data_IF_733759185428
#
_entry.id   IF_733759185428
#
_cell.length_a   1.000
_cell.length_b   1.000
_cell.length_c   1.000
_cell.angle_alpha   90.00
_cell.angle_beta   90.00
_cell.angle_gamma   90.00
#
_symmetry.space_group_name_H-M   'P 1'
#
loop_
_entity.id
_entity.type
_entity.pdbx_description
1 polymer ?
#
# COMPACT_ATOMS: atom_id res chain seq x y z
N UNK A 1 -30.33 28.67 -11.98
CA UNK A 1 -30.23 27.61 -10.62
C UNK A 1 -30.12 25.91 -10.93
N UNK A 2 -30.54 25.67 -11.96
CA UNK A 2 -30.87 24.04 -12.05
C UNK A 2 -28.71 23.54 -12.43
N UNK A 3 -28.50 24.62 -13.28
CA UNK A 3 -26.74 24.29 -13.16
C UNK A 3 -25.95 24.26 -12.41
N UNK A 4 -26.65 25.00 -11.16
CA UNK A 4 -25.69 24.77 -9.72
C UNK A 4 -25.81 24.06 -9.28
N UNK A 5 -27.11 23.55 -9.12
CA UNK A 5 -27.48 22.06 -7.99
C UNK A 5 -27.09 21.08 -9.11
N UNK A 6 -26.89 20.94 -10.39
CA UNK A 6 -26.42 19.88 -11.12
C UNK A 6 -24.83 19.89 -10.27
N UNK A 7 -24.24 20.81 -10.45
CA UNK A 7 -22.33 20.93 -10.15
C UNK A 7 -22.61 20.36 -9.02
N UNK A 8 -23.08 20.51 -7.94
CA UNK A 8 -23.02 20.33 -6.64
C UNK A 8 -23.32 18.87 -6.59
N UNK A 9 -24.45 18.54 -6.88
CA UNK A 9 -24.48 16.93 -7.35
C UNK A 9 -23.31 16.10 -7.92
N UNK A 10 -22.60 16.96 -8.94
CA UNK A 10 -21.58 16.21 -9.81
C UNK A 10 -20.17 16.00 -8.64
N UNK A 11 -20.34 16.80 -7.66
CA UNK A 11 -19.06 17.61 -7.05
C UNK A 11 -19.05 16.29 -5.57
N UNK A 12 -20.37 16.13 -5.11
CA UNK A 12 -20.92 15.32 -4.44
C UNK A 12 -20.81 13.80 -4.81
N UNK A 13 -20.88 13.17 -5.78
CA UNK A 13 -21.20 11.98 -6.58
C UNK A 13 -19.17 11.76 -6.81
N UNK A 14 -18.62 12.72 -7.51
CA UNK A 14 -17.26 12.49 -7.27
C UNK A 14 -16.59 12.02 -5.99
N UNK A 15 -16.90 12.88 -4.88
CA UNK A 15 -16.30 12.78 -3.49
C UNK A 15 -16.41 11.48 -3.02
N UNK A 16 -17.93 10.86 -3.17
CA UNK A 16 -17.93 9.94 -2.92
C UNK A 16 -17.44 8.35 -3.47
N UNK A 17 -17.14 8.75 -4.79
CA UNK A 17 -16.51 7.59 -5.39
C UNK A 17 -14.84 7.33 -5.25
N UNK A 18 -13.93 8.86 -4.85
CA UNK A 18 -12.94 9.23 -3.95
C UNK A 18 -13.23 8.60 -2.90
N UNK A 19 -13.64 8.95 -1.95
CA UNK A 19 -13.99 8.14 -0.53
C UNK A 19 -13.92 6.75 -0.59
N UNK A 20 -14.78 6.29 -1.34
CA UNK A 20 -14.83 4.62 -1.77
C UNK A 20 -13.59 3.67 -2.02
N UNK A 21 -13.19 4.48 -3.14
CA UNK A 21 -11.21 4.09 -3.36
C UNK A 21 -10.59 4.19 -2.96
N UNK A 22 -10.20 5.58 -1.94
CA UNK A 22 -9.85 5.42 -0.79
C UNK A 22 -9.55 4.63 0.62
N UNK A 23 -10.43 4.67 0.62
CA UNK A 23 -10.97 3.06 1.92
C UNK A 23 -10.52 1.87 1.64
N UNK A 24 -10.65 1.85 0.17
CA UNK A 24 -10.09 0.19 -0.20
C UNK A 24 -8.90 -0.06 -1.05
N UNK A 25 -8.17 1.31 -0.86
CA UNK A 25 -6.93 1.40 -0.88
C UNK A 25 -6.35 1.13 0.43
N UNK A 26 -6.44 1.93 1.05
CA UNK A 26 -6.24 1.70 2.76
C UNK A 26 -6.11 0.44 3.15
N UNK A 27 -7.29 -0.31 3.21
CA UNK A 27 -7.23 -1.76 4.03
C UNK A 27 -6.58 -2.93 2.86
N UNK A 28 -6.50 -2.45 1.27
CA UNK A 28 -5.34 -3.21 0.74
C UNK A 28 -3.85 -3.28 1.31
N UNK A 29 -3.49 -1.75 1.44
CA UNK A 29 -2.28 -1.15 1.80
C UNK A 29 -2.02 -2.36 3.65
N UNK A 30 -2.94 -2.13 4.13
CA UNK A 30 -3.00 -2.67 5.58
C UNK A 30 -2.20 -4.32 5.17
N UNK A 31 -3.20 -4.72 4.65
CA UNK A 31 -3.23 -6.52 4.31
C UNK A 31 -1.57 -6.81 3.71
N UNK A 32 -1.52 -5.46 2.95
CA UNK A 32 0.20 -6.08 2.25
C UNK A 32 0.82 -6.07 3.04
N UNK A 33 0.99 -5.07 4.18
CA UNK A 33 1.82 -4.51 5.16
C UNK A 33 2.15 -5.68 5.74
N UNK A 34 0.85 -6.29 6.39
CA UNK A 34 0.63 -7.68 7.35
C UNK A 34 1.77 -8.90 6.21
N UNK A 35 0.91 -8.84 5.10
CA UNK A 35 1.95 -9.87 4.20
C UNK A 35 3.09 -9.92 4.25
N UNK A 36 3.77 -8.87 4.30
CA UNK A 36 5.39 -8.83 4.21
C UNK A 36 5.83 -8.51 5.70
N UNK A 37 5.29 -8.45 6.44
CA UNK A 37 5.54 -9.02 8.04
C UNK A 37 5.49 -10.39 8.57
N UNK A 38 4.64 -11.05 7.38
CA UNK A 38 4.72 -12.46 8.22
C UNK A 38 5.78 -13.06 7.21
N UNK A 39 5.35 -12.68 5.79
CA UNK A 39 6.98 -13.10 4.79
C UNK A 39 8.35 -12.73 5.12
N UNK A 40 8.53 -12.06 5.91
CA UNK A 40 9.88 -11.71 6.49
C UNK A 40 10.14 -13.02 7.66
N UNK A 41 9.04 -12.80 8.46
CA UNK A 41 9.07 -13.56 9.59
C UNK A 41 9.19 -15.16 9.12
N UNK A 42 8.33 -15.53 8.21
CA UNK A 42 8.57 -17.02 7.73
C UNK A 42 10.04 -17.24 7.12
N UNK A 43 10.50 -16.11 6.48
CA UNK A 43 12.11 -16.98 5.55
C UNK A 43 13.02 -16.85 7.07
N UNK A 44 13.32 -15.44 8.05
CA UNK A 44 13.80 -15.41 9.13
C UNK A 44 13.76 -16.61 9.59
N UNK A 45 12.57 -17.81 9.94
CA UNK A 45 12.19 -18.29 10.83
C UNK A 45 12.63 -20.01 9.86
N UNK A 46 12.95 -19.76 8.82
CA UNK A 46 13.35 -20.70 7.70
C UNK A 46 12.22 -21.63 7.68
N UNK A 47 11.10 -20.94 7.37
CA UNK A 47 9.89 -21.98 7.38
C UNK A 47 9.29 -22.79 8.31
N UNK A 48 9.54 -22.48 9.43
CA UNK A 48 9.29 -23.23 10.96
C UNK A 48 8.23 -22.41 11.83
N UNK A 49 8.14 -20.93 11.67
CA UNK A 49 6.66 -20.30 12.09
C UNK A 49 6.50 -19.63 10.97
N UNK A 50 5.14 -18.96 11.25
CA UNK A 50 4.00 -18.01 10.29
C UNK A 50 3.77 -19.07 9.15
N UNK A 51 3.85 -19.70 9.12
CA UNK A 51 2.86 -20.47 7.54
C UNK A 51 1.86 -20.72 7.99
N UNK A 52 0.96 -20.83 8.53
CA UNK A 52 -0.61 -20.98 8.71
C UNK A 52 -0.95 -18.76 8.65
N UNK A 53 -0.03 -18.42 9.78
CA UNK A 53 -0.24 -16.88 9.85
C UNK A 53 -0.53 -16.42 7.68
N UNK A 54 1.15 -16.37 7.57
CA UNK A 54 1.02 -16.09 6.01
C UNK A 54 0.14 -16.46 5.18
N UNK A 55 -0.47 -18.05 4.92
CA UNK A 55 -1.38 -18.67 4.16
C UNK A 55 -2.92 -17.75 4.87
N UNK A 56 -3.15 -17.57 5.65
CA UNK A 56 -4.65 -16.88 6.15
C UNK A 56 -4.23 -15.29 5.61
N UNK A 57 -3.14 -15.00 5.55
CA UNK A 57 -2.72 -13.16 5.75
C UNK A 57 -2.70 -13.39 4.14
N UNK A 58 -2.35 -14.07 3.30
CA UNK A 58 -2.34 -14.12 1.68
C UNK A 58 -3.87 -14.37 1.31
N UNK A 59 -4.42 -15.18 1.45
CA UNK A 59 -6.08 -14.82 1.32
C UNK A 59 -6.63 -13.73 2.06
N UNK A 60 -6.43 -12.84 3.33
CA UNK A 60 -6.71 -11.98 3.66
C UNK A 60 -6.64 -10.67 2.36
N UNK A 61 -5.11 -10.55 2.05
CA UNK A 61 -4.70 -9.53 0.88
C UNK A 61 -5.63 -9.88 -0.68
N UNK A 62 -5.78 -11.12 -0.72
CA UNK A 62 -6.15 -11.36 -2.23
C UNK A 62 -7.37 -10.68 -2.15
N UNK A 63 -8.70 -11.09 -0.95
CA UNK A 63 -9.86 -10.15 -0.97
C UNK A 63 -9.80 -8.76 -0.92
N UNK A 64 -8.57 -8.41 -0.28
CA UNK A 64 -8.91 -6.72 -0.82
C UNK A 64 -8.01 -6.27 -1.79
N UNK A 65 -7.47 -6.90 -2.22
CA UNK A 65 -7.15 -6.50 -3.52
C UNK A 65 -8.52 -6.85 -4.49
N UNK A 66 -9.11 -7.85 -4.50
CA UNK A 66 -10.60 -8.20 -5.42
C UNK A 66 -11.45 -6.72 -5.09
N UNK A 67 -11.85 -6.04 -4.03
CA UNK A 67 -12.07 -5.03 -3.58
C UNK A 67 -11.40 -3.86 -4.00
N UNK A 68 -10.06 -3.90 -4.17
CA UNK A 68 -10.11 -2.52 -4.40
C UNK A 68 -10.21 -2.47 -6.38
N UNK A 69 -9.63 -3.26 -6.98
CA UNK A 69 -9.97 -3.59 -8.49
C UNK A 69 -11.01 -3.37 -8.56
N UNK A 70 -12.21 -3.83 -8.26
CA UNK A 70 -13.85 -3.58 -8.42
C UNK A 70 -13.88 -1.90 -8.46
N UNK A 71 -13.29 -1.32 -7.18
CA UNK A 71 -13.49 -0.02 -6.82
C UNK A 71 -12.89 0.75 -8.17
N UNK A 72 -11.79 0.81 -8.23
CA UNK A 72 -10.87 1.08 -9.05
C UNK A 72 -11.44 1.21 -10.58
N UNK A 73 -11.91 0.05 -11.27
CA UNK A 73 -12.10 -0.45 -12.54
C UNK A 73 -13.22 0.79 -12.70
N UNK A 74 -14.61 0.60 -11.67
CA UNK A 74 -15.73 2.33 -12.36
C UNK A 74 -15.29 3.42 -11.78
N UNK A 75 -14.14 3.81 -11.19
CA UNK A 75 -13.49 5.07 -11.25
C UNK A 75 -12.75 5.09 -12.51
N UNK A 76 -12.70 4.22 -13.33
CA UNK A 76 -11.04 4.55 -14.06
C UNK A 76 -12.60 4.97 -15.30
N UNK A 77 -13.45 4.86 -16.08
CA UNK A 77 -14.48 5.07 -16.74
C UNK A 77 -14.66 6.05 -16.97
N UNK A 78 -14.55 7.34 -15.87
CA UNK A 78 -14.71 9.20 -15.75
C UNK A 78 -13.24 9.39 -16.68
N UNK A 79 -13.18 10.47 -17.22
CA UNK A 79 -12.27 11.18 -18.50
C UNK A 79 -11.11 11.39 -17.66
N UNK A 80 -9.92 10.60 -17.11
CA UNK A 80 -8.69 10.87 -16.30
C UNK A 80 -7.45 10.88 -16.74
N UNK A 81 -7.02 11.66 -16.30
CA UNK A 81 -5.23 12.50 -16.64
C UNK A 81 -4.32 11.01 -17.06
N UNK A 82 -3.60 11.43 -18.10
CA UNK A 82 -2.46 10.47 -18.41
C UNK A 82 -2.12 10.22 -17.02
N UNK A 83 -1.72 10.76 -16.33
CA UNK A 83 -0.94 10.95 -14.84
C UNK A 83 -1.62 9.15 -14.19
N UNK A 84 -3.04 9.40 -14.04
CA UNK A 84 -3.78 8.14 -13.35
C UNK A 84 -3.39 7.23 -14.05
N UNK A 85 -3.32 6.91 -15.45
CA UNK A 85 -3.63 6.02 -16.41
C UNK A 85 -1.94 5.17 -16.53
N UNK A 86 -1.26 6.17 -16.43
CA UNK A 86 0.25 5.76 -16.54
C UNK A 86 0.35 5.17 -15.15
N UNK A 87 0.07 5.27 -13.77
CA UNK A 87 0.41 5.21 -12.52
C UNK A 87 -0.68 3.70 -11.97
N UNK A 88 -1.83 3.85 -13.18
CA UNK A 88 -2.35 2.25 -12.97
C UNK A 88 -1.88 1.14 -13.64
N UNK A 89 -1.20 1.50 -14.61
CA UNK A 89 -0.46 0.60 -15.35
C UNK A 89 0.89 0.14 -14.64
N UNK A 90 1.53 0.97 -13.87
CA UNK A 90 2.32 0.65 -13.30
C UNK A 90 2.02 -0.30 -12.09
N UNK A 91 1.30 -0.51 -11.05
CA UNK A 91 0.34 -0.96 -10.47
C UNK A 91 0.02 -2.32 -11.10
N UNK A 92 -0.72 -2.43 -12.25
CA UNK A 92 -0.75 -3.65 -12.50
C UNK A 92 0.69 -4.41 -12.91
N UNK A 93 1.48 -4.12 -13.97
CA UNK A 93 2.84 -4.52 -13.35
C UNK A 93 3.17 -5.23 -12.06
N UNK A 94 2.94 -4.22 -11.06
CA UNK A 94 3.61 -4.76 -9.94
C UNK A 94 2.35 -6.12 -9.35
N UNK A 95 1.00 -5.94 -9.50
CA UNK A 95 0.24 -7.26 -9.52
C UNK A 95 0.69 -8.76 -9.80
N UNK A 96 1.65 -8.13 -10.86
CA UNK A 96 1.55 -9.55 -11.72
C UNK A 96 2.91 -10.01 -10.85
N UNK A 97 4.12 -8.93 -10.38
CA UNK A 97 4.90 -9.67 -9.85
C UNK A 97 4.93 -9.79 -8.35
N UNK A 98 3.35 -9.96 -7.71
CA UNK A 98 3.23 -10.45 -6.27
C UNK A 98 3.15 -11.94 -6.35
N UNK A 99 2.54 -12.44 -7.15
CA UNK A 99 2.72 -14.01 -7.30
C UNK A 99 4.08 -14.60 -7.56
N UNK A 100 5.05 -14.16 -7.94
CA UNK A 100 6.72 -14.54 -7.92
C UNK A 100 7.47 -14.19 -7.03
N UNK A 101 7.06 -13.20 -6.01
CA UNK A 101 7.22 -12.64 -4.85
C UNK A 101 7.10 -13.50 -3.72
N UNK A 102 5.64 -14.21 -3.42
CA UNK A 102 5.08 -15.14 -3.17
C UNK A 102 5.72 -16.38 -3.06
N UNK A 103 5.80 -17.10 -4.12
CA UNK A 103 6.52 -18.20 -4.70
C UNK A 103 8.37 -18.35 -4.00
N UNK A 104 8.83 -16.49 -4.30
CA UNK A 104 10.37 -16.75 -3.51
C UNK A 104 9.83 -16.51 -1.92
N UNK A 105 9.16 -16.52 -1.54
CA UNK A 105 9.04 -16.82 0.09
C UNK A 105 8.48 -18.01 0.38
N UNK A 106 7.53 -18.81 -0.34
CA UNK A 106 7.55 -20.11 0.32
C UNK A 106 8.92 -21.39 -0.57
N UNK A 107 9.39 -20.87 -1.34
CA UNK A 107 10.54 -21.47 -1.77
C UNK A 107 11.59 -21.55 -1.23
N UNK A 108 11.61 -19.85 -0.23
CA UNK A 108 12.88 -19.78 0.52
C UNK A 108 13.94 -19.29 -0.17
N UNK A 109 13.51 -18.55 -1.28
CA UNK A 109 15.19 -18.43 -2.52
C UNK A 109 14.72 -17.06 -2.41
N UNK A 110 14.32 -15.77 -1.84
CA UNK A 110 14.08 -14.43 -2.19
C UNK A 110 14.84 -13.67 -0.71
N UNK A 111 15.70 -12.84 -0.93
CA UNK A 111 16.50 -11.91 0.07
C UNK A 111 14.98 -11.24 1.05
N UNK A 112 15.31 -11.30 2.13
CA UNK A 112 14.30 -10.36 3.32
C UNK A 112 14.02 -8.91 2.35
N UNK A 113 15.00 -8.26 2.18
CA UNK A 113 15.20 -7.02 1.61
C UNK A 113 14.59 -6.66 0.26
N UNK A 114 14.62 -7.49 -0.90
CA UNK A 114 14.21 -7.19 -1.70
C UNK A 114 12.54 -7.79 -1.92
N UNK A 115 11.52 -8.59 -0.53
CA UNK A 115 10.31 -8.54 -0.26
C UNK A 115 10.13 -7.07 0.52
N UNK A 116 10.70 -6.67 1.34
CA UNK A 116 10.80 -5.28 1.76
C UNK A 116 10.36 -4.15 0.40
N UNK A 117 10.99 -4.00 0.19
CA UNK A 117 11.61 -2.89 -0.91
C UNK A 117 9.96 -3.44 -2.28
N UNK A 118 10.06 -4.72 -2.55
CA UNK A 118 8.75 -4.64 -3.30
C UNK A 118 7.28 -4.10 -2.66
N UNK A 119 6.91 -4.53 -1.34
CA UNK A 119 5.58 -3.94 -0.62
C UNK A 119 5.78 -2.58 -0.61
N UNK A 120 7.00 -2.02 0.28
CA UNK A 120 6.86 -0.66 -0.13
C UNK A 120 6.73 0.37 -1.64
N UNK A 121 7.38 -0.25 -2.58
CA UNK A 121 6.93 0.13 -3.93
C UNK A 121 5.58 0.13 -3.92
N UNK A 122 4.65 -0.84 -4.29
CA UNK A 122 3.84 -1.07 -4.09
C UNK A 122 2.68 -0.58 -3.74
N UNK A 123 3.19 -0.02 -1.87
CA UNK A 123 2.17 0.52 -1.05
C UNK A 123 2.32 2.29 -1.91
N UNK A 124 3.62 2.56 -1.84
CA UNK A 124 3.92 3.97 -2.35
C UNK A 124 2.91 4.46 -3.75
N UNK A 125 2.87 3.39 -4.55
CA UNK A 125 2.19 3.64 -5.80
C UNK A 125 0.61 3.81 -5.56
N UNK A 126 0.00 2.94 -4.28
CA UNK A 126 -1.36 3.31 -3.72
C UNK A 126 -1.81 4.48 -3.56
N UNK A 127 -0.64 4.57 -2.61
CA UNK A 127 -0.84 6.16 -2.05
C UNK A 127 -0.71 7.31 -2.93
N UNK A 128 0.15 7.36 -3.81
CA UNK A 128 0.41 8.36 -5.03
C UNK A 128 -1.21 8.25 -5.81
N UNK A 129 -1.80 7.43 -6.07
CA UNK A 129 -3.35 7.39 -6.93
C UNK A 129 -4.21 8.26 -5.88
N UNK A 130 -4.26 8.12 -4.04
CA UNK A 130 -5.42 8.91 -3.49
C UNK A 130 -4.63 10.25 -3.63
N UNK A 131 -3.40 10.43 -3.55
CA UNK A 131 -2.71 11.58 -3.81
C UNK A 131 -3.27 12.43 -4.99
N UNK A 132 -2.72 11.72 -6.36
CA UNK A 132 -3.74 12.42 -7.44
C UNK A 132 -4.68 12.65 -7.19
N UNK A 133 -5.51 11.37 -6.94
CA UNK A 133 -6.55 11.79 -7.30
C UNK A 133 -7.40 13.11 -6.18
N UNK A 134 -7.03 13.43 -4.91
CA UNK A 134 -7.20 14.38 -4.17
C UNK A 134 -6.83 15.53 -4.78
N UNK A 135 -6.38 15.99 -5.79
CA UNK A 135 -5.76 16.96 -6.79
C UNK A 135 -7.30 17.61 -7.35
N UNK A 136 -7.92 16.48 -7.37
CA UNK A 136 -9.72 16.88 -8.59
C UNK A 136 -10.97 17.33 -7.10
N UNK A 137 -10.07 17.27 -6.09
CA UNK A 137 -11.37 18.03 -5.21
C UNK A 137 -11.39 19.43 -5.03
N UNK A 138 -11.84 20.42 -5.57
CA UNK A 138 -12.29 21.74 -5.50
C UNK A 138 -12.60 22.03 -4.11
N UNK A 139 -13.35 21.07 -3.41
CA UNK A 139 -13.52 21.58 -2.23
C UNK A 139 -12.45 22.07 -1.08
N UNK A 140 -12.37 23.18 -0.53
CA UNK A 140 -10.75 22.76 0.42
C UNK A 140 -10.97 22.21 1.65
N UNK A 141 -12.35 21.95 2.19
CA UNK A 141 -12.56 21.57 3.58
C UNK A 141 -12.28 20.31 3.70
N UNK A 142 -13.04 19.18 2.14
CA UNK A 142 -12.75 17.83 1.74
C UNK A 142 -11.64 17.43 1.10
N UNK A 143 -10.62 18.75 0.77
CA UNK A 143 -9.37 18.61 0.32
C UNK A 143 -8.49 18.42 1.40
N UNK A 144 -8.44 19.31 2.85
CA UNK A 144 -7.63 19.31 3.33
C UNK A 144 -8.08 17.74 4.45
N UNK A 145 -9.05 17.31 4.47
CA UNK A 145 -9.80 16.17 5.30
C UNK A 145 -9.06 15.31 4.60
N UNK A 146 -8.62 15.19 3.28
CA UNK A 146 -7.86 14.04 2.43
C UNK A 146 -6.66 13.81 2.51
N UNK A 147 -5.73 15.33 2.65
CA UNK A 147 -4.33 15.05 2.65
C UNK A 147 -4.30 14.90 4.33
N UNK A 148 -4.67 15.59 4.94
CA UNK A 148 -4.35 14.73 6.32
C UNK A 148 -4.62 13.38 6.51
N UNK A 149 -5.82 13.02 6.08
CA UNK A 149 -5.70 11.20 6.13
C UNK A 149 -4.72 10.43 4.86
N UNK A 150 -3.91 11.22 4.27
CA UNK A 150 -3.08 10.62 3.54
C UNK A 150 -1.82 10.48 4.02
N UNK A 151 -1.71 11.81 5.02
CA UNK A 151 -0.70 12.07 5.98
C UNK A 151 -0.63 10.71 7.09
N UNK A 152 -1.66 10.43 7.57
CA UNK A 152 -2.11 9.42 8.65
C UNK A 152 -1.69 8.59 8.03
N UNK A 153 -2.00 7.53 6.48
CA UNK A 153 -1.49 6.73 5.63
C UNK A 153 -0.50 6.53 5.60
N UNK A 154 0.60 7.09 5.10
CA UNK A 154 2.33 7.67 4.83
C UNK A 154 2.85 7.32 6.43
N UNK A 155 2.07 7.63 7.70
CA UNK A 155 3.06 7.92 8.81
C UNK A 155 2.19 5.90 8.95
N UNK A 156 1.38 5.67 8.92
CA UNK A 156 1.16 4.39 9.09
C UNK A 156 2.10 2.90 8.17
N UNK A 157 2.48 3.94 6.87
CA UNK A 157 3.63 2.88 5.94
C UNK A 157 4.75 2.97 6.68
N UNK A 158 5.48 4.18 7.60
CA UNK A 158 6.69 4.23 7.68
C UNK A 158 6.88 3.48 9.38
N UNK A 159 5.81 3.42 9.98
CA UNK A 159 5.76 2.39 10.90
C UNK A 159 5.26 1.03 10.69
N UNK A 160 5.34 0.59 9.61
CA UNK A 160 4.89 -0.95 8.94
C UNK A 160 6.30 -1.39 8.58
N UNK A 161 6.85 -0.26 7.43
CA UNK A 161 8.67 -0.52 7.73
C UNK A 161 9.62 -0.94 8.90
N UNK A 162 9.57 -0.07 9.61
CA UNK A 162 9.87 0.05 10.85
C UNK A 162 10.04 -1.01 11.30
N UNK A 163 8.66 -1.25 11.43
CA UNK A 163 8.26 -2.92 12.01
C UNK A 163 8.70 -4.16 11.65
N UNK A 164 9.21 -3.97 10.47
CA UNK A 164 9.40 -5.21 9.11
C UNK A 164 11.00 -5.20 9.47
N UNK A 165 11.59 -4.42 9.47
CA UNK A 165 12.95 -4.13 9.84
C UNK A 165 13.68 -4.52 11.16
N UNK A 166 13.05 -4.04 12.41
CA UNK A 166 12.80 -4.71 14.00
C UNK A 166 12.83 -6.09 14.25
N UNK A 167 11.68 -6.73 13.29
CA UNK A 167 11.45 -8.14 12.88
C UNK A 167 12.36 -8.74 12.77
N UNK A 168 12.50 -8.17 11.76
CA UNK A 168 14.29 -9.17 10.39
C UNK A 168 14.88 -8.71 12.17
N UNK A 169 15.36 -8.19 12.45
CA UNK A 169 16.76 -7.68 13.86
C UNK A 169 16.72 -9.02 14.76
N UNK A 170 15.29 -9.10 15.59
CA UNK A 170 14.93 -9.70 16.87
C UNK A 170 15.25 -11.15 16.01
N UNK A 171 14.89 -11.41 15.09
CA UNK A 171 14.34 -13.07 14.59
C UNK A 171 15.68 -13.25 13.79
N UNK A 172 16.67 -12.32 13.36
CA UNK A 172 18.36 -12.66 13.31
C UNK A 172 19.51 -13.50 14.62
N UNK A 173 18.81 -13.17 15.70
CA UNK A 173 19.47 -13.67 17.08
C UNK A 173 20.72 -11.98 17.12
N UNK A 174 21.48 -11.94 15.91
CA UNK A 174 22.55 -10.88 15.81
C UNK A 174 22.26 -9.88 14.71
N UNK A 175 21.87 -8.74 14.79
CA UNK A 175 21.21 -8.06 13.93
C UNK A 175 23.04 -7.24 12.95
N UNK A 176 22.65 -7.73 12.07
CA UNK A 176 23.87 -6.55 10.73
C UNK A 176 23.98 -5.62 10.78
N UNK A 177 25.20 -5.12 10.44
CA UNK A 177 25.36 -3.49 10.04
C UNK A 177 24.33 -3.09 9.20
N UNK A 178 23.91 -4.38 8.21
CA UNK A 178 23.37 -3.77 7.25
C UNK A 178 21.76 -3.28 7.52
N UNK A 179 21.06 -4.27 8.73
CA UNK A 179 19.88 -4.36 9.26
C UNK A 179 19.93 -2.83 9.83
N UNK A 180 21.15 -2.60 11.33
CA UNK A 180 21.21 -1.60 11.66
C UNK A 180 21.42 -0.18 10.76
N UNK A 181 22.00 -0.16 9.34
CA UNK A 181 22.35 1.22 8.74
C UNK A 181 20.94 1.21 7.81
N UNK A 182 20.13 0.15 7.77
CA UNK A 182 18.26 -0.05 7.09
C UNK A 182 17.77 1.16 8.24
N UNK A 183 18.10 0.63 9.21
CA UNK A 183 16.62 1.33 10.61
C UNK A 183 17.29 2.28 10.87
N UNK A 184 18.56 3.18 10.76
CA UNK A 184 19.01 4.11 10.87
C UNK A 184 18.31 5.09 9.63
N UNK A 185 18.49 4.63 8.31
CA UNK A 185 17.95 4.94 7.13
C UNK A 185 16.84 5.46 7.07
N UNK A 186 16.11 4.76 7.63
CA UNK A 186 14.02 5.34 7.93
C UNK A 186 14.34 6.33 9.01
N UNK A 187 14.80 6.55 10.00
CA UNK A 187 14.93 7.38 11.12
C UNK A 187 15.21 8.73 10.17
N UNK A 188 16.05 8.88 9.49
CA UNK A 188 16.02 10.18 8.37
C UNK A 188 15.64 10.44 7.36
N UNK A 189 14.52 9.46 7.01
CA UNK A 189 13.30 9.82 6.25
C UNK A 189 12.76 9.98 6.65
N UNK A 190 12.12 10.09 7.63
CA UNK A 190 10.81 10.31 9.00
C UNK A 190 11.19 11.63 9.38
N UNK A 191 12.02 12.14 9.97
CA UNK A 191 12.50 13.18 10.89
C UNK A 191 13.52 14.47 10.18
N UNK A 192 13.46 14.10 8.93
CA UNK A 192 13.77 15.39 8.50
C UNK A 192 13.05 15.81 6.43
#
# INVERSE_FOLDING_TARGET
MLSKNYQVFADMQQAQELEALNTVASKLIHELQKESGFSIGYLSAKGKKFSTDLIEQVASTNQQLFDYQDVAIQFNTTDNSQQLSSLSSSIDQQWEMLGNIRIGVKEQNIPSNEIVQYYIKLNRSLLAISRIISTFIDDKQINRQMNAYLYLLQNKELAGIERAVLTQAFTAKKPTIEVYNHFVSLFIVVYV
#
